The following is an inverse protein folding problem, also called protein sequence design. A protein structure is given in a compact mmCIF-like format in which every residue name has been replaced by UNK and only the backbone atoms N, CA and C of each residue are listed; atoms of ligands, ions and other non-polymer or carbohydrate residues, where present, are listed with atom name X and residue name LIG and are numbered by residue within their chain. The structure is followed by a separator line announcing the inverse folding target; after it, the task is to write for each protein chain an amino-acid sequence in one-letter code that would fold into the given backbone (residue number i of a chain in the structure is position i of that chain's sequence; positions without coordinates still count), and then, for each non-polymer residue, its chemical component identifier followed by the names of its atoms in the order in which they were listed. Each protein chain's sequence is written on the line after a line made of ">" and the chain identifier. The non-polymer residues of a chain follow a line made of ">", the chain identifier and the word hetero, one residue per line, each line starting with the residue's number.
data_IF_803435268384
#
_entry.id   IF_803435268384
#
_cell.length_a   1.000
_cell.length_b   1.000
_cell.length_c   1.000
_cell.angle_alpha   90.00
_cell.angle_beta   90.00
_cell.angle_gamma   90.00
#
_symmetry.space_group_name_H-M   'P 1'
#
loop_
_entity.id
_entity.type
_entity.pdbx_description
1 polymer ?
#
# COMPACT_ATOMS: atom_id res chain seq x y z
N UNK A 1 -12.25 9.32 17.91
CA UNK A 1 -12.74 9.36 17.33
C UNK A 1 -13.24 9.31 15.53
N UNK A 2 -14.15 8.06 15.12
CA UNK A 2 -13.94 7.55 13.92
C UNK A 2 -14.29 8.63 12.91
N UNK A 3 -13.21 9.29 12.06
CA UNK A 3 -13.56 10.54 11.04
C UNK A 3 -14.15 10.18 9.40
N UNK A 4 -15.68 9.91 9.25
CA UNK A 4 -16.15 9.88 8.01
C UNK A 4 -15.66 10.10 7.00
N UNK A 5 -14.43 11.27 6.64
CA UNK A 5 -14.16 11.68 5.93
C UNK A 5 -12.37 11.03 5.35
N UNK A 6 -12.04 9.91 6.45
CA UNK A 6 -10.95 9.21 6.09
C UNK A 6 -11.79 7.91 4.97
N UNK A 7 -10.44 8.14 3.72
CA UNK A 7 -10.49 6.98 2.90
C UNK A 7 -10.55 5.46 3.59
N UNK A 8 -11.43 4.62 3.11
CA UNK A 8 -11.27 2.98 3.22
C UNK A 8 -11.07 2.56 2.24
N UNK A 9 -9.89 1.43 1.96
CA UNK A 9 -9.38 0.55 1.17
C UNK A 9 -9.54 -0.88 1.51
N UNK A 10 -9.25 -1.17 0.90
CA UNK A 10 -9.29 -3.20 0.72
C UNK A 10 -8.32 -3.89 0.27
N UNK A 11 -7.90 -4.89 1.11
CA UNK A 11 -7.20 -6.45 -0.30
C UNK A 11 -8.42 -7.40 0.08
N UNK A 12 -8.28 -8.02 -1.21
CA UNK A 12 -8.83 -8.87 -1.17
C UNK A 12 -7.61 -10.05 -1.41
N UNK A 13 -7.07 -11.20 -0.67
CA UNK A 13 -6.41 -11.97 -0.14
C UNK A 13 -6.30 -13.50 -0.74
N UNK A 14 -5.27 -13.65 -1.54
CA UNK A 14 -5.41 -15.71 -1.55
C UNK A 14 -3.85 -15.89 -1.83
N UNK A 15 -3.83 -17.33 -0.59
CA UNK A 15 -3.16 -17.88 -0.65
C UNK A 15 -3.13 -19.33 -1.15
N UNK A 16 -1.41 -19.26 -2.39
CA UNK A 16 -2.08 -20.42 -3.20
C UNK A 16 -3.39 -19.69 -4.50
N UNK A 17 -3.87 -20.71 -4.34
CA UNK A 17 -5.37 -20.17 -5.47
C UNK A 17 -6.80 -20.23 -4.24
N UNK A 18 -6.69 -20.31 -2.98
CA UNK A 18 -7.47 -19.78 -1.83
C UNK A 18 -7.81 -18.76 -1.87
N UNK A 19 -8.82 -18.03 -1.83
CA UNK A 19 -9.26 -16.98 -1.27
C UNK A 19 -9.51 -17.01 -0.32
N UNK A 20 -8.78 -16.40 1.18
CA UNK A 20 -8.57 -16.27 2.26
C UNK A 20 -9.42 -15.03 2.89
N UNK A 21 -9.78 -14.28 2.44
CA UNK A 21 -10.60 -12.93 2.74
C UNK A 21 -10.39 -11.78 2.10
N UNK A 22 -10.99 -10.66 3.26
CA UNK A 22 -10.79 -9.48 2.99
C UNK A 22 -10.23 -8.91 4.25
N UNK A 23 -9.59 -7.70 3.89
CA UNK A 23 -8.76 -6.51 4.85
C UNK A 23 -9.30 -5.94 4.26
N UNK A 24 -10.05 -4.77 6.03
CA UNK A 24 -10.04 -3.56 5.00
C UNK A 24 -9.21 -2.72 6.24
N UNK A 25 -8.76 -1.14 5.29
CA UNK A 25 -8.17 -0.16 6.05
C UNK A 25 -8.65 0.99 6.08
N UNK A 26 -8.94 1.43 6.72
CA UNK A 26 -9.04 2.79 6.97
C UNK A 26 -7.83 3.66 6.91
N UNK A 27 -7.31 4.62 6.22
CA UNK A 27 -6.47 5.60 6.15
C UNK A 27 -6.46 6.91 6.78
N UNK A 28 -5.24 6.91 7.77
CA UNK A 28 -5.85 8.34 8.62
C UNK A 28 -5.44 10.08 7.95
N UNK A 29 -6.21 10.22 6.88
CA UNK A 29 -5.91 11.15 5.66
C UNK A 29 -5.67 12.35 6.55
N UNK A 30 -6.65 12.64 7.66
CA UNK A 30 -6.49 13.63 8.55
C UNK A 30 -5.42 13.97 9.05
N UNK A 31 -4.55 12.82 9.17
CA UNK A 31 -2.88 12.92 10.24
C UNK A 31 -1.69 13.07 8.64
N UNK A 32 -2.08 12.26 7.97
CA UNK A 32 -1.11 11.77 6.98
C UNK A 32 -1.51 11.66 5.85
N UNK A 33 -2.09 12.83 5.19
CA UNK A 33 -2.29 13.13 3.89
C UNK A 33 -1.93 12.13 2.48
N UNK A 34 -0.52 12.38 2.30
CA UNK A 34 0.22 12.19 1.73
C UNK A 34 0.37 10.77 1.69
N UNK A 35 0.51 10.19 2.92
CA UNK A 35 1.16 9.01 3.01
C UNK A 35 -0.37 8.03 2.94
N UNK A 36 -1.41 8.44 3.05
CA UNK A 36 -2.71 7.78 3.09
C UNK A 36 -3.07 7.93 1.04
N UNK A 37 -3.24 9.54 1.00
CA UNK A 37 -2.97 9.45 -1.11
C UNK A 37 -2.45 8.50 -1.70
N UNK A 38 -1.32 8.09 -0.94
CA UNK A 38 -0.11 7.30 -1.59
C UNK A 38 -0.64 5.79 -1.74
N UNK A 39 -1.34 5.69 -0.39
CA UNK A 39 -1.49 4.47 -0.57
C UNK A 39 -2.81 3.67 -0.94
N UNK A 40 -3.79 4.87 -0.62
CA UNK A 40 -5.15 5.06 -1.48
C UNK A 40 -4.87 4.62 -3.00
N UNK A 41 -4.28 5.33 -3.86
CA UNK A 41 -3.87 5.09 -4.91
C UNK A 41 -3.15 3.94 -5.49
N UNK A 42 -2.63 3.48 -4.75
CA UNK A 42 -1.77 2.18 -5.27
C UNK A 42 -2.50 0.88 -5.04
N UNK A 43 -3.47 1.60 -4.38
CA UNK A 43 -4.74 0.41 -4.14
C UNK A 43 -5.90 0.39 -5.54
N UNK A 44 -5.94 1.50 -5.90
CA UNK A 44 -6.81 1.72 -6.98
C UNK A 44 -6.19 1.53 -8.47
N UNK A 45 -4.54 1.89 -8.65
CA UNK A 45 -3.74 1.57 -9.90
C UNK A 45 -4.15 2.88 -10.74
N UNK A 46 -5.06 3.89 -10.20
CA UNK A 46 -5.42 5.43 -11.21
C UNK A 46 -4.09 5.75 -11.61
N UNK A 47 -3.07 5.69 -11.33
CA UNK A 47 -2.02 6.72 -11.33
C UNK A 47 -0.99 6.25 -12.66
N UNK A 48 -1.41 5.34 -13.26
CA UNK A 48 -0.77 4.81 -14.28
C UNK A 48 0.23 4.10 -14.01
N UNK A 49 1.51 4.28 -14.67
CA UNK A 49 2.89 3.44 -14.49
C UNK A 49 3.35 4.78 -13.80
N UNK A 50 4.48 4.16 -12.98
CA UNK A 50 5.78 4.36 -12.27
C UNK A 50 6.84 5.05 -13.31
N UNK A 51 7.39 6.54 -12.89
CA UNK A 51 8.17 7.29 -13.65
C UNK A 51 10.02 6.20 -13.47
N UNK A 52 9.98 5.61 -12.46
CA UNK A 52 10.86 5.29 -12.53
C UNK A 52 11.14 3.41 -12.59
N UNK A 53 9.47 2.76 -12.24
CA UNK A 53 9.81 1.52 -12.80
C UNK A 53 8.78 1.06 -13.84
N UNK A 54 8.65 1.72 -14.53
CA UNK A 54 7.54 1.85 -16.02
C UNK A 54 6.70 0.88 -15.93
N UNK A 55 5.89 0.39 -14.56
CA UNK A 55 5.18 -0.61 -14.18
C UNK A 55 3.67 0.10 -13.22
N UNK A 56 2.96 -0.68 -13.53
CA UNK A 56 1.15 -0.10 -13.06
C UNK A 56 1.62 0.60 -11.51
N UNK A 57 1.50 1.06 -10.91
CA UNK A 57 1.40 2.39 -9.79
C UNK A 57 0.37 1.42 -9.10
N UNK A 58 0.14 -0.45 -8.94
CA UNK A 58 -1.17 -0.70 -8.37
C UNK A 58 -0.74 -1.71 -7.93
N UNK A 59 -1.53 -2.49 -6.30
CA UNK A 59 -0.95 -3.01 -5.17
C UNK A 59 -1.39 -4.74 -5.86
N UNK A 60 -2.62 -4.74 -7.07
CA UNK A 60 -3.06 -5.69 -7.11
C UNK A 60 -2.18 -6.81 -8.38
N UNK A 61 -1.35 -8.00 -7.34
CA UNK A 61 -0.90 -8.82 -7.53
C UNK A 61 0.44 -8.97 -7.22
N UNK A 62 0.43 -8.28 -6.69
CA UNK A 62 1.95 -8.00 -5.47
C UNK A 62 1.93 -8.64 -4.37
N UNK A 63 2.50 -9.99 -3.95
CA UNK A 63 2.93 -10.39 -3.24
C UNK A 63 3.18 -10.15 -1.50
N UNK A 64 2.60 -10.41 -0.81
CA UNK A 64 3.46 -10.15 0.79
C UNK A 64 4.71 -11.57 0.74
N UNK A 65 5.90 -10.46 0.49
CA UNK A 65 7.10 -10.94 0.63
C UNK A 65 7.25 -11.64 1.68
N UNK A 66 7.18 -10.85 2.95
CA UNK A 66 7.99 -10.98 4.18
C UNK A 66 7.07 -10.89 5.22
N UNK A 67 6.85 -12.49 5.73
CA UNK A 67 5.85 -12.72 6.77
C UNK A 67 6.58 -13.46 8.15
N UNK A 68 6.49 -12.81 9.41
CA UNK A 68 7.24 -12.93 10.59
C UNK A 68 6.34 -13.25 11.49
N UNK A 69 6.29 -14.67 11.79
CA UNK A 69 5.36 -14.70 12.96
C UNK A 69 4.88 -13.97 14.57
N UNK A 70 4.50 -13.27 15.12
CA UNK A 70 4.09 -12.73 16.50
C UNK A 70 4.49 -11.52 15.73
N UNK A 71 4.74 -10.58 14.42
CA UNK A 71 5.13 -9.52 14.68
C UNK A 71 4.82 -8.72 13.35
N UNK A 72 4.45 -9.08 12.07
CA UNK A 72 3.82 -8.52 11.08
C UNK A 72 3.87 -9.24 9.70
N UNK A 73 3.23 -8.59 8.85
CA UNK A 73 3.38 -9.03 7.49
C UNK A 73 3.71 -7.90 6.60
N UNK A 74 4.87 -7.88 5.85
CA UNK A 74 5.44 -6.77 4.97
C UNK A 74 4.77 -7.16 3.11
N UNK A 75 4.21 -6.28 2.41
CA UNK A 75 4.11 -6.60 1.13
C UNK A 75 4.50 -5.30 0.37
N UNK A 76 3.68 -4.94 -0.90
CA UNK A 76 4.03 -3.69 -1.88
C UNK A 76 4.90 -3.47 -2.65
N UNK A 77 5.80 -4.25 -2.71
CA UNK A 77 6.50 -4.45 -3.87
C UNK A 77 5.83 -5.10 -4.77
N UNK A 78 5.52 -4.24 -5.52
CA UNK A 78 4.81 -4.29 -6.99
C UNK A 78 5.43 -4.86 -8.11
N UNK A 79 7.20 -4.17 -8.12
CA UNK A 79 8.66 -4.45 -9.17
C UNK A 79 9.11 -5.45 -9.42
N UNK A 80 9.67 -5.64 -8.02
CA UNK A 80 10.88 -6.75 -8.18
C UNK A 80 10.30 -7.99 -6.58
N UNK A 81 8.97 -7.98 -6.16
CA UNK A 81 8.44 -8.72 -5.43
C UNK A 81 9.54 -9.15 -4.01
N UNK A 82 9.89 -8.66 -3.98
CA UNK A 82 11.16 -9.46 -3.06
C UNK A 82 11.69 -8.40 -1.70
N UNK A 83 10.92 -7.02 -1.51
CA UNK A 83 11.39 -5.82 -0.81
C UNK A 83 12.55 -4.61 -0.87
N UNK A 84 12.98 -5.10 -2.29
CA UNK A 84 14.13 -4.50 -2.74
C UNK A 84 13.76 -3.16 -3.81
N UNK A 85 11.97 -3.16 -4.10
CA UNK A 85 11.52 -2.46 -5.47
C UNK A 85 10.48 -1.67 -4.92
N UNK A 86 9.57 -1.10 -5.62
CA UNK A 86 8.12 -0.38 -5.01
C UNK A 86 8.77 0.93 -5.81
N UNK A 87 7.81 1.87 -5.97
CA UNK A 87 7.85 3.20 -6.35
C UNK A 87 6.66 3.92 -5.79
N UNK A 88 6.52 5.12 -5.37
CA UNK A 88 5.43 6.19 -4.87
C UNK A 88 4.64 7.15 -6.16
N UNK A 89 3.31 7.18 -5.86
CA UNK A 89 2.81 8.13 -6.90
C UNK A 89 3.27 9.09 -6.94
N UNK A 90 4.49 9.72 -6.44
CA UNK A 90 5.30 11.06 -6.62
C UNK A 90 6.54 10.80 -7.18
N UNK A 91 6.87 9.32 -7.50
CA UNK A 91 8.37 9.02 -7.80
C UNK A 91 9.09 8.31 -6.90
N UNK A 92 10.33 7.93 -7.07
CA UNK A 92 10.68 6.29 -6.26
C UNK A 92 10.81 6.79 -4.82
N UNK A 93 10.53 7.91 -4.05
CA UNK A 93 10.26 7.72 -2.82
C UNK A 93 10.01 9.31 -2.63
N UNK A 94 9.45 9.33 -1.20
CA UNK A 94 8.91 10.70 -0.79
C UNK A 94 9.29 10.70 1.04
N UNK A 95 9.29 12.21 1.27
CA UNK A 95 9.79 12.00 2.36
C UNK A 95 8.71 11.52 3.69
N UNK A 96 9.39 11.59 5.23
CA UNK A 96 8.27 11.23 5.84
C UNK A 96 7.82 12.63 6.36
N UNK A 97 6.05 12.37 6.07
CA UNK A 97 5.15 13.39 6.45
C UNK A 97 5.38 13.43 7.88
N UNK A 98 5.26 12.85 9.24
CA UNK A 98 5.47 12.92 10.39
C UNK A 98 5.09 11.54 11.36
N UNK A 99 5.23 11.49 12.74
CA UNK A 99 5.38 10.70 13.43
C UNK A 99 3.87 11.16 14.37
N UNK A 100 2.36 10.92 14.28
CA UNK A 100 1.66 11.48 15.33
C UNK A 100 1.01 10.48 16.47
N UNK A 101 2.07 9.92 16.43
CA UNK A 101 1.50 8.28 17.58
C UNK A 101 2.70 7.89 18.32
N UNK A 102 4.10 9.06 18.13
CA UNK A 102 5.31 8.84 18.89
C UNK A 102 5.18 10.06 20.15
#
# INVERSE_FOLDING_TARGET
>A
MENEENPRVFFDIEIGSESVGRVVFELFKDKLPKTSENFRALCTGEKGNGATTGLPLHFKGCPFHRIIKDFMVQGGDFSNKNGTGGESIYGEKFEDEGFPYT
#
